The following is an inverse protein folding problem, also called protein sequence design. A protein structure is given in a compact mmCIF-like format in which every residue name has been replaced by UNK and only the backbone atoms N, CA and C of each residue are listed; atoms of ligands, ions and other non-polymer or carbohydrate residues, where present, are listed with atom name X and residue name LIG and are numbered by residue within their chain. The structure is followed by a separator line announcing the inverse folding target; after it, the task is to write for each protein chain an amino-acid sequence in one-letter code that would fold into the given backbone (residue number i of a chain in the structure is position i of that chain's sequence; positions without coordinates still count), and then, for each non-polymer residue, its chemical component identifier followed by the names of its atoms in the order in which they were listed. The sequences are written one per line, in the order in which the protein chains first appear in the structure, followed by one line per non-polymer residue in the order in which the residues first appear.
data_IF_893717202807
#
_entry.id   IF_893717202807
#
_cell.length_a   1.000
_cell.length_b   1.000
_cell.length_c   1.000
_cell.angle_alpha   90.00
_cell.angle_beta   90.00
_cell.angle_gamma   90.00
#
_symmetry.space_group_name_H-M   'P 1'
#
loop_
_entity.id
_entity.type
_entity.pdbx_description
1 polymer ?
#
# COMPACT_ATOMS: atom_id res chain seq x y z
N UNK A 1 -7.09 1.32 27.28
CA UNK A 1 -8.60 1.58 27.18
C UNK A 1 -8.97 1.85 25.59
N UNK A 2 -9.63 0.79 25.29
CA UNK A 2 -10.09 0.99 23.76
C UNK A 2 -11.17 1.39 23.53
N UNK A 3 -10.97 3.42 22.85
CA UNK A 3 -11.77 3.30 22.00
C UNK A 3 -12.44 3.45 20.88
N UNK A 4 -13.74 2.70 21.32
CA UNK A 4 -14.41 2.19 19.94
C UNK A 4 -14.54 3.74 19.19
N UNK A 5 -14.00 3.59 17.96
CA UNK A 5 -14.58 4.49 17.32
C UNK A 5 -15.58 4.38 16.18
N UNK A 6 -17.22 4.76 16.61
CA UNK A 6 -17.81 4.59 15.87
C UNK A 6 -17.86 5.42 14.33
N UNK A 7 -17.08 4.82 13.36
CA UNK A 7 -17.28 5.60 11.84
C UNK A 7 -18.88 5.38 11.56
N UNK A 8 -19.61 6.86 11.09
CA UNK A 8 -20.65 6.45 10.89
C UNK A 8 -20.72 5.92 9.35
N UNK A 9 -21.74 5.23 8.57
CA UNK A 9 -21.59 5.10 7.23
C UNK A 9 -21.81 5.54 6.47
N UNK A 10 -22.30 6.75 6.21
CA UNK A 10 -22.45 8.00 5.59
C UNK A 10 -20.76 8.49 5.55
N UNK A 11 -19.81 8.80 6.80
CA UNK A 11 -18.53 9.12 6.53
C UNK A 11 -17.77 8.34 5.98
N UNK A 12 -17.75 6.92 6.07
CA UNK A 12 -17.24 5.48 4.99
C UNK A 12 -17.75 6.16 3.88
N UNK A 13 -18.72 6.24 3.54
CA UNK A 13 -19.45 6.18 2.08
C UNK A 13 -18.67 7.47 1.04
N UNK A 14 -17.92 8.45 2.20
CA UNK A 14 -17.79 10.04 1.78
C UNK A 14 -16.00 9.86 1.76
N UNK A 15 -15.33 8.73 2.22
CA UNK A 15 -14.39 8.68 2.18
C UNK A 15 -13.60 7.80 0.95
N UNK A 16 -14.88 6.65 0.48
CA UNK A 16 -14.48 5.80 -0.67
C UNK A 16 -14.55 6.94 -1.70
N UNK A 17 -15.85 7.55 -1.88
CA UNK A 17 -16.02 8.46 -2.95
C UNK A 17 -14.54 9.54 -3.03
N UNK A 18 -13.74 9.80 -2.10
CA UNK A 18 -13.17 10.68 -2.15
C UNK A 18 -11.86 10.03 -2.79
N UNK A 19 -11.23 8.64 -1.89
CA UNK A 19 -10.40 7.55 -2.16
C UNK A 19 -10.95 7.53 -4.42
N UNK A 20 -12.11 7.07 -4.38
CA UNK A 20 -12.12 7.21 -6.05
C UNK A 20 -11.76 8.34 -7.07
N UNK A 21 -12.02 9.60 -6.69
CA UNK A 21 -11.78 10.37 -7.01
C UNK A 21 -10.72 11.25 -6.97
N UNK A 22 -9.76 11.48 -6.05
CA UNK A 22 -8.45 12.10 -5.06
C UNK A 22 -7.46 10.76 -5.50
N UNK A 23 -7.78 9.71 -5.59
CA UNK A 23 -6.85 8.41 -5.47
C UNK A 23 -6.06 8.23 -4.06
N UNK A 24 -5.24 9.22 -3.91
CA UNK A 24 -4.60 9.51 -2.15
C UNK A 24 -5.12 10.66 -1.08
N UNK A 25 -5.62 10.43 -0.24
CA UNK A 25 -6.38 10.98 0.98
C UNK A 25 -5.03 11.15 2.08
N UNK A 26 -5.47 12.38 2.94
CA UNK A 26 -4.42 12.68 3.79
C UNK A 26 -5.16 12.88 5.12
N UNK A 27 -4.96 12.59 5.99
CA UNK A 27 -5.84 13.08 7.71
C UNK A 27 -4.89 13.37 7.81
N UNK A 28 -4.88 14.67 8.35
CA UNK A 28 -3.22 15.26 9.47
C UNK A 28 -3.70 15.37 10.81
N UNK A 29 -2.91 14.97 11.50
CA UNK A 29 -3.30 15.21 12.64
C UNK A 29 -3.34 13.67 13.68
N UNK A 30 -4.02 12.85 12.80
CA UNK A 30 -4.06 11.29 13.48
C UNK A 30 -2.89 10.60 14.48
N UNK A 31 -3.24 10.05 15.07
CA UNK A 31 -2.21 9.30 16.13
C UNK A 31 -2.30 8.03 16.06
N UNK A 32 -3.14 7.44 14.92
CA UNK A 32 -3.30 5.82 15.26
C UNK A 32 -2.39 4.97 15.81
N UNK A 33 -3.11 4.42 16.74
CA UNK A 33 -1.65 3.10 17.27
C UNK A 33 -2.44 2.13 15.86
N UNK A 34 -1.59 0.57 16.25
CA UNK A 34 -1.49 -0.08 15.09
C UNK A 34 -3.01 -1.01 14.78
N UNK A 35 -3.32 -1.29 16.43
CA UNK A 35 -4.84 -2.26 16.05
C UNK A 35 -6.13 -1.01 15.86
N UNK A 36 -5.84 0.26 15.82
CA UNK A 36 -6.60 1.33 15.16
C UNK A 36 -7.09 1.79 14.06
N UNK A 37 -5.85 1.76 13.23
CA UNK A 37 -5.50 1.06 11.53
C UNK A 37 -5.99 0.27 11.25
N UNK A 38 -6.01 -0.73 12.06
CA UNK A 38 -6.23 -2.19 10.93
C UNK A 38 -7.51 -1.86 11.42
N UNK A 39 -8.57 -1.48 12.24
CA UNK A 39 -10.19 -1.58 12.53
C UNK A 39 -10.62 -0.93 11.78
N UNK A 40 -9.86 0.58 10.95
CA UNK A 40 -10.02 1.51 10.24
C UNK A 40 -10.32 0.86 8.79
N UNK A 41 -9.07 0.26 8.38
CA UNK A 41 -9.04 -0.53 7.07
C UNK A 41 -9.90 -1.64 7.08
N UNK A 42 -10.25 -2.46 7.98
CA UNK A 42 -11.16 -3.00 8.07
C UNK A 42 -12.90 -3.23 7.54
N UNK A 43 -13.17 -1.56 7.70
CA UNK A 43 -14.16 -1.20 7.12
C UNK A 43 -14.59 -0.49 5.53
N UNK A 44 -12.99 -0.91 5.32
CA UNK A 44 -12.95 -1.49 3.96
C UNK A 44 -12.90 -2.02 2.75
N UNK A 45 -12.34 -3.39 3.30
CA UNK A 45 -12.44 -4.99 2.93
C UNK A 45 -11.77 -5.39 3.99
N UNK A 46 -11.24 -6.87 3.58
CA UNK A 46 -10.43 -7.52 4.36
C UNK A 46 -9.10 -7.32 4.42
N UNK A 47 -8.47 -7.25 5.47
CA UNK A 47 -6.62 -7.03 5.09
C UNK A 47 -5.95 -7.97 4.31
N UNK A 48 -5.05 -7.76 3.62
CA UNK A 48 -4.36 -8.40 2.74
C UNK A 48 -2.86 -8.74 3.79
N UNK A 49 -2.99 -9.97 4.25
CA UNK A 49 -1.86 -10.44 5.15
C UNK A 49 -0.68 -10.78 4.28
N UNK A 50 0.71 -10.09 4.65
CA UNK A 50 1.35 -10.35 3.65
C UNK A 50 2.22 -11.61 4.53
N UNK A 51 2.76 -12.45 3.41
CA UNK A 51 2.77 -13.86 3.70
C UNK A 51 4.23 -13.69 4.82
N UNK A 52 5.35 -12.87 4.38
CA UNK A 52 6.47 -12.69 4.57
C UNK A 52 6.88 -11.71 5.93
N UNK A 53 6.22 -10.91 6.19
CA UNK A 53 6.38 -9.57 7.19
C UNK A 53 5.36 -10.66 9.09
N UNK A 54 6.25 -11.54 9.16
CA UNK A 54 6.12 -11.67 10.96
C UNK A 54 4.44 -11.96 11.21
N UNK A 55 4.46 -13.29 12.36
CA UNK A 55 3.65 -13.85 13.09
C UNK A 55 2.80 -12.68 13.81
N UNK A 56 3.16 -11.59 14.55
CA UNK A 56 3.00 -10.82 15.24
C UNK A 56 1.80 -9.75 15.03
N UNK A 57 1.51 -9.32 13.88
CA UNK A 57 1.15 -8.65 13.22
C UNK A 57 0.39 -8.79 11.91
N UNK A 58 -0.34 -9.87 11.74
CA UNK A 58 -0.89 -10.61 10.28
C UNK A 58 -2.00 -9.48 9.54
N UNK A 59 -1.99 -8.24 10.41
CA UNK A 59 -2.69 -7.35 9.13
C UNK A 59 -2.04 -6.20 8.79
N UNK A 60 -1.15 -5.90 9.81
CA UNK A 60 -0.36 -4.34 9.77
C UNK A 60 1.26 -4.71 9.69
N UNK A 61 1.95 -4.19 8.62
CA UNK A 61 3.19 -3.93 8.16
C UNK A 61 3.70 -2.77 8.84
N UNK A 62 4.98 -2.97 9.92
CA UNK A 62 5.93 -1.88 10.49
C UNK A 62 6.87 -1.68 9.29
N UNK A 63 6.95 -0.42 8.46
CA UNK A 63 7.85 -0.04 7.45
C UNK A 63 8.92 1.24 7.92
N UNK A 64 10.35 0.49 8.95
CA UNK A 64 11.31 1.18 9.23
C UNK A 64 12.56 1.91 8.37
N UNK A 65 12.67 2.87 8.36
CA UNK A 65 14.22 3.25 7.45
C UNK A 65 15.17 4.24 8.37
N UNK A 66 16.14 4.03 8.38
CA UNK A 66 16.85 4.74 8.92
C UNK A 66 18.50 4.63 8.57
N UNK A 67 19.49 5.42 8.85
CA UNK A 67 20.90 5.44 8.41
C UNK A 67 21.46 3.81 8.55
N UNK A 68 21.02 2.91 9.70
CA UNK A 68 21.35 1.56 9.44
C UNK A 68 20.46 0.75 8.18
N UNK A 69 19.28 0.97 8.10
CA UNK A 69 18.14 -0.02 7.69
C UNK A 69 17.85 1.29 6.60
N UNK A 70 18.22 1.32 5.42
CA UNK A 70 17.94 2.16 3.56
C UNK A 70 16.94 1.65 3.65
N UNK A 71 15.88 2.33 2.78
CA UNK A 71 14.72 2.05 2.12
C UNK A 71 15.13 1.10 0.93
N UNK A 72 13.95 0.28 1.56
CA UNK A 72 14.42 -0.89 0.12
C UNK A 72 13.82 -0.76 -1.06
N UNK A 73 12.55 0.03 -0.97
CA UNK A 73 11.54 0.81 -2.31
C UNK A 73 11.76 2.25 -2.46
N UNK A 74 12.65 2.59 -3.42
CA UNK A 74 12.92 4.00 -3.90
C UNK A 74 12.79 4.58 -5.08
N UNK A 75 12.29 3.38 -5.98
CA UNK A 75 11.30 4.03 -7.45
C UNK A 75 10.41 4.22 -7.45
N UNK A 76 9.97 4.65 -8.50
CA UNK A 76 7.90 4.41 -9.13
C UNK A 76 7.91 3.12 -8.96
N UNK A 77 6.78 2.51 -8.19
CA UNK A 77 6.01 1.42 -8.49
C UNK A 77 4.41 1.56 -7.74
N UNK A 78 3.98 0.02 -7.81
CA UNK A 78 2.75 0.03 -7.40
C UNK A 78 2.94 -1.36 -6.50
N UNK A 79 2.21 -1.36 -5.44
CA UNK A 79 2.18 -2.65 -4.69
C UNK A 79 1.85 -3.79 -5.17
N UNK A 80 2.18 -5.03 -4.89
CA UNK A 80 2.16 -6.23 -5.00
C UNK A 80 1.03 -6.50 -6.25
N UNK A 81 1.46 -6.13 -7.38
CA UNK A 81 0.61 -5.97 -8.93
C UNK A 81 1.42 -7.53 -9.32
N UNK A 82 2.47 -7.98 -8.88
CA UNK A 82 2.32 -9.90 -9.42
C UNK A 82 1.22 -10.67 -8.68
N UNK A 83 0.49 -10.37 -7.90
CA UNK A 83 -0.38 -10.96 -7.45
C UNK A 83 -1.65 -11.23 -8.12
N UNK A 84 -2.62 -12.45 -8.09
CA UNK A 84 -3.67 -12.71 -9.49
C UNK A 84 -4.62 -11.24 -8.73
N UNK A 85 -4.50 -10.91 -7.14
CA UNK A 85 -5.57 -10.31 -6.86
C UNK A 85 -4.85 -9.28 -5.86
N UNK A 86 -4.18 -8.59 -6.73
CA UNK A 86 -3.06 -6.83 -5.50
C UNK A 86 -4.26 -6.57 -4.71
N UNK A 87 -3.67 -5.72 -3.71
CA UNK A 87 -4.49 -5.06 -2.56
C UNK A 87 -5.06 -3.85 -3.62
N UNK A 88 -6.42 -3.52 -3.05
CA UNK A 88 -7.03 -2.03 -3.63
C UNK A 88 -7.20 -0.80 -2.80
N UNK A 89 -6.62 -1.12 -1.50
CA UNK A 89 -6.45 0.41 -0.85
C UNK A 89 -5.20 0.21 0.43
N UNK A 90 -4.31 0.99 0.47
CA UNK A 90 -3.43 0.92 1.86
C UNK A 90 -3.69 2.25 2.81
N UNK A 91 -3.66 1.82 4.14
CA UNK A 91 -3.69 2.67 4.71
C UNK A 91 -2.23 2.61 5.73
N UNK A 92 -1.91 4.06 6.07
CA UNK A 92 -0.56 4.57 6.26
C UNK A 92 -0.72 5.02 7.74
N UNK A 93 0.20 4.66 8.73
CA UNK A 93 0.52 6.06 9.94
C UNK A 93 1.98 6.01 9.94
N UNK A 94 1.69 7.64 10.09
CA UNK A 94 2.98 8.13 10.03
C UNK A 94 4.02 8.54 12.05
N UNK A 95 4.43 7.06 12.19
CA UNK A 95 5.26 7.28 13.36
C UNK A 95 6.16 8.19 13.76
N UNK A 96 7.11 7.76 13.49
CA UNK A 96 8.45 8.50 13.51
C UNK A 96 8.88 9.33 12.12
N UNK A 97 8.74 9.89 11.93
CA UNK A 97 8.72 11.09 10.70
C UNK A 97 9.84 12.23 11.09
N UNK A 98 10.64 12.18 10.16
CA UNK A 98 12.03 13.61 10.21
C UNK A 98 11.70 14.83 9.78
N UNK A 99 12.30 15.48 10.66
CA UNK A 99 12.03 17.12 10.21
C UNK A 99 12.14 17.35 8.74
N UNK A 100 12.57 16.41 8.10
CA UNK A 100 13.10 17.12 6.57
C UNK A 100 13.14 15.64 5.79
N UNK A 101 12.49 15.56 4.74
CA UNK A 101 13.09 14.64 3.68
C UNK A 101 11.94 13.18 4.34
N UNK A 102 12.09 12.12 2.83
CA UNK A 102 11.58 11.03 3.28
C UNK A 102 10.31 11.26 2.68
N UNK A 103 9.89 12.26 2.24
CA UNK A 103 8.55 12.58 1.48
C UNK A 103 7.87 11.20 0.29
N UNK A 104 6.58 10.76 0.52
CA UNK A 104 6.64 10.16 -0.24
C UNK A 104 5.76 11.11 -1.61
N UNK A 105 5.78 10.26 -2.99
CA UNK A 105 5.59 10.78 -3.97
C UNK A 105 4.45 9.53 -4.49
N UNK A 106 3.41 10.36 -4.96
CA UNK A 106 2.53 9.31 -5.84
C UNK A 106 2.18 10.00 -7.07
N UNK A 107 1.75 9.74 -8.12
CA UNK A 107 1.49 9.84 -9.36
C UNK A 107 0.43 8.60 -9.90
N UNK A 108 -0.42 9.78 -10.73
CA UNK A 108 -1.96 8.91 -11.13
C UNK A 108 -1.73 8.40 -12.63
N UNK A 109 -1.99 6.99 -12.44
CA UNK A 109 -2.07 6.05 -13.37
C UNK A 109 -3.29 6.84 -14.67
N UNK A 110 -4.55 6.96 -13.90
CA UNK A 110 -5.85 7.33 -14.76
C UNK A 110 -5.53 8.49 -15.66
N UNK A 111 -4.95 9.64 -14.70
CA UNK A 111 -4.21 10.93 -16.06
C UNK A 111 -3.37 10.44 -16.57
N UNK A 112 -2.34 9.79 -16.02
CA UNK A 112 -1.12 9.60 -17.14
C UNK A 112 -1.68 9.32 -18.51
N UNK A 113 -2.35 8.11 -18.36
CA UNK A 113 -3.27 7.12 -19.36
C UNK A 113 -4.00 8.29 -20.52
N UNK A 114 -5.00 9.03 -19.58
CA UNK A 114 -5.96 10.06 -20.32
C UNK A 114 -4.57 11.42 -21.11
N UNK A 115 -3.80 11.74 -20.59
CA UNK A 115 -2.84 12.72 -21.26
C UNK A 115 -2.13 11.97 -22.58
N UNK A 116 -2.19 10.63 -22.84
CA UNK A 116 -1.83 9.99 -23.72
C UNK A 116 -2.63 10.37 -25.46
N UNK A 117 -1.97 10.62 -26.88
CA UNK A 117 -2.55 10.26 -27.81
C UNK A 117 -3.53 9.36 -28.04
N UNK A 118 -4.70 9.52 -28.48
CA UNK A 118 -5.34 8.25 -29.11
C UNK A 118 -4.87 7.19 -29.66
N UNK A 119 -4.25 7.02 -30.75
CA UNK A 119 -2.90 6.40 -30.96
C UNK A 119 -2.57 5.41 -30.40
N UNK A 120 -1.81 6.26 -29.04
CA UNK A 120 -1.08 5.16 -28.27
C UNK A 120 -2.10 4.64 -27.37
N UNK A 121 -3.15 5.50 -26.71
CA UNK A 121 -4.27 4.78 -25.94
C UNK A 121 -4.59 3.06 -26.54
N UNK A 122 -4.84 3.17 -28.14
CA UNK A 122 -5.55 2.16 -28.92
C UNK A 122 -4.07 1.52 -28.96
N UNK A 123 -3.02 1.61 -29.25
CA UNK A 123 -1.76 0.68 -29.17
C UNK A 123 -1.61 -0.41 -27.71
N UNK A 124 -1.54 0.59 -26.69
CA UNK A 124 -1.23 0.05 -25.30
C UNK A 124 -2.57 -1.10 -24.98
N UNK A 125 -4.07 -0.79 -25.49
CA UNK A 125 -5.01 -0.94 -24.91
C UNK A 125 -4.83 -2.66 -25.71
N UNK A 126 -4.48 -3.14 -26.23
CA UNK A 126 -4.06 -4.24 -27.17
C UNK A 126 -3.24 -4.73 -26.40
N UNK A 127 -2.23 -4.43 -25.36
CA UNK A 127 -1.09 -4.94 -24.62
C UNK A 127 -1.74 -5.90 -23.21
N UNK A 128 -0.59 -6.39 -23.29
CA UNK A 128 -0.85 -7.35 -21.67
C UNK A 128 0.39 -7.03 -21.30
N UNK A 129 0.72 -6.51 -20.04
CA UNK A 129 2.26 -6.54 -19.01
C UNK A 129 1.79 -7.92 -18.19
N UNK A 130 3.37 -8.86 -18.39
CA UNK A 130 3.71 -9.78 -17.11
C UNK A 130 4.04 -9.05 -15.91
N UNK A 131 3.32 -8.53 -14.62
CA UNK A 131 3.84 -8.55 -13.25
C UNK A 131 4.67 -9.58 -12.57
N UNK A 132 5.60 -9.03 -12.28
CA UNK A 132 6.66 -10.45 -10.72
C UNK A 132 7.04 -9.80 -9.77
N UNK A 133 6.30 -10.28 -8.66
CA UNK A 133 7.26 -9.95 -7.58
C UNK A 133 8.79 -10.84 -7.36
N UNK A 134 9.57 -11.24 -8.21
CA UNK A 134 10.37 -11.83 -7.87
C UNK A 134 11.59 -10.91 -7.82
N UNK A 135 11.71 -10.11 -8.74
CA UNK A 135 12.29 -8.80 -8.94
C UNK A 135 13.07 -8.03 -7.56
N UNK A 136 11.77 -7.92 -6.71
CA UNK A 136 11.84 -7.18 -5.36
C UNK A 136 12.39 -7.49 -4.19
N UNK A 137 11.23 -9.47 -4.35
CA UNK A 137 11.44 -9.97 -2.89
C UNK A 137 12.77 -11.00 -3.38
N UNK A 138 13.25 -11.31 -4.72
CA UNK A 138 14.02 -12.38 -4.42
C UNK A 138 15.70 -12.24 -3.28
N UNK A 139 15.64 -11.78 -3.12
CA UNK A 139 16.46 -11.40 -1.73
C UNK A 139 15.71 -11.63 0.12
N UNK A 140 14.24 -11.85 -0.41
CA UNK A 140 13.25 -12.28 0.77
C UNK A 140 12.90 -13.60 0.44
N UNK A 141 12.42 -13.75 -0.81
CA UNK A 141 12.02 -15.16 -1.24
C UNK A 141 13.17 -16.24 -1.30
N UNK A 142 14.50 -15.65 -1.42
CA UNK A 142 15.26 -17.29 -1.76
C UNK A 142 15.66 -17.41 -0.24
N UNK A 143 15.34 -16.59 0.76
CA UNK A 143 15.07 -17.60 2.22
C UNK A 143 14.18 -17.53 2.62
N UNK A 144 12.95 -17.96 1.87
CA UNK A 144 11.81 -18.52 2.11
C UNK A 144 11.19 -19.55 1.13
N UNK A 145 10.77 -20.50 1.63
CA UNK A 145 10.09 -21.48 0.90
C UNK A 145 8.56 -22.20 1.13
N UNK A 146 7.71 -21.96 0.47
CA UNK A 146 6.52 -22.54 0.82
C UNK A 146 6.37 -21.89 1.81
N UNK A 147 6.05 -20.64 2.36
CA UNK A 147 5.65 -19.68 3.22
C UNK A 147 6.41 -19.74 4.79
N UNK A 148 7.71 -20.58 4.43
CA UNK A 148 8.53 -20.70 5.41
C UNK A 148 9.85 -20.19 5.32
N UNK A 149 10.55 -19.77 6.35
CA UNK A 149 11.91 -19.34 6.07
C UNK A 149 12.74 -20.81 6.08
N UNK A 150 13.95 -20.81 5.08
CA UNK A 150 14.74 -21.54 5.00
C UNK A 150 15.72 -21.19 6.11
N UNK A 151 15.86 -22.29 6.44
CA UNK A 151 17.10 -22.84 7.91
C UNK A 151 18.52 -22.46 7.49
#
# INVERSE_FOLDING_TARGET
MSTSYHYPVKVLLKVSNAIDEYKVLFFRNQNLEGEELTNLAKRFGPPFVQPALSEKYQDLLVIETNSEKPPYLNTFHQDMTGLEEPPALFFLEGVNIPDKGGDPIWSCNETAYESLSDSMKEFLASLRCKHSLLYYYEPIFSKWEHGQERN
#
